data_IF_093551953213
#
_entry.id   IF_093551953213
#
_cell.length_a   1.000
_cell.length_b   1.000
_cell.length_c   1.000
_cell.angle_alpha   90.00
_cell.angle_beta   90.00
_cell.angle_gamma   90.00
#
_symmetry.space_group_name_H-M   'P 1'
#
loop_
_entity.id
_entity.type
_entity.pdbx_description
1 polymer ?
#
# COMPACT_ATOMS: atom_id res chain seq x y z
N UNK A 1 8.51 -31.26 -22.77
CA UNK A 1 7.35 -31.72 -23.48
C UNK A 1 7.41 -31.81 -24.59
N UNK A 2 8.37 -33.09 -24.74
CA UNK A 2 8.43 -34.23 -26.05
C UNK A 2 8.86 -35.81 -25.74
N UNK A 3 9.03 -36.31 -24.63
CA UNK A 3 9.07 -37.82 -24.46
C UNK A 3 7.87 -37.88 -24.02
N UNK A 4 6.55 -37.46 -23.72
CA UNK A 4 5.24 -37.46 -23.42
C UNK A 4 4.53 -38.27 -24.15
N UNK A 5 4.60 -37.58 -26.03
CA UNK A 5 3.78 -37.79 -27.01
C UNK A 5 4.30 -38.82 -27.36
N UNK A 6 5.73 -39.37 -27.24
CA UNK A 6 6.28 -40.93 -27.83
C UNK A 6 5.42 -42.13 -27.32
N UNK A 7 4.95 -41.94 -25.65
CA UNK A 7 4.62 -43.12 -25.55
C UNK A 7 2.93 -43.27 -25.55
N UNK A 8 2.42 -42.59 -26.23
CA UNK A 8 0.93 -42.66 -26.44
C UNK A 8 0.85 -43.06 -27.66
N UNK A 9 1.90 -42.59 -28.50
CA UNK A 9 1.58 -43.24 -29.79
C UNK A 9 1.88 -44.65 -30.21
N UNK A 10 3.26 -45.13 -29.19
CA UNK A 10 2.98 -46.63 -29.34
C UNK A 10 2.62 -47.67 -28.81
N UNK A 11 1.26 -47.21 -28.08
CA UNK A 11 0.16 -47.65 -27.72
C UNK A 11 -0.97 -48.09 -28.65
N UNK A 12 -1.19 -47.26 -29.79
CA UNK A 12 -1.88 -47.22 -30.10
C UNK A 12 -2.11 -48.17 -31.60
N UNK A 13 -0.84 -48.30 -31.79
CA UNK A 13 -0.26 -49.17 -33.16
C UNK A 13 -0.61 -50.64 -32.58
N UNK A 14 -0.76 -51.13 -31.41
CA UNK A 14 -0.89 -52.49 -31.15
C UNK A 14 -2.39 -52.77 -31.04
N UNK A 15 -3.35 -51.76 -31.54
CA UNK A 15 -5.28 -52.08 -31.51
C UNK A 15 -5.46 -52.04 -33.22
N UNK A 16 -4.48 -52.24 -33.57
CA UNK A 16 -4.64 -52.66 -35.61
C UNK A 16 -3.96 -53.50 -36.18
N UNK A 17 -4.25 -54.63 -35.76
CA UNK A 17 -3.82 -56.20 -36.53
C UNK A 17 -5.00 -56.50 -37.13
N UNK A 18 -5.60 -56.29 -38.29
CA UNK A 18 -6.89 -56.92 -38.58
C UNK A 18 -6.27 -58.38 -38.54
N UNK A 19 -7.33 -59.36 -38.42
CA UNK A 19 -7.23 -60.95 -38.40
C UNK A 19 -7.70 -61.29 -39.99
N UNK A 20 -6.42 -61.36 -40.36
CA UNK A 20 -6.39 -61.56 -41.38
C UNK A 20 -6.74 -63.29 -41.55
N UNK A 21 -7.68 -63.85 -41.45
CA UNK A 21 -8.27 -65.63 -42.25
C UNK A 21 -7.85 -65.08 -43.38
N UNK A 22 -6.96 -65.72 -43.97
CA UNK A 22 -6.75 -66.65 -45.74
C UNK A 22 -6.78 -67.67 -45.73
N UNK A 23 -8.53 -67.90 -45.61
CA UNK A 23 -8.64 -69.35 -46.35
C UNK A 23 -8.33 -68.70 -48.13
N UNK A 24 -7.24 -69.97 -48.53
CA UNK A 24 -6.34 -69.77 -50.05
C UNK A 24 -5.79 -70.99 -50.25
N UNK A 25 -6.49 -71.76 -51.44
CA UNK A 25 -5.62 -72.86 -52.04
C UNK A 25 -4.76 -72.16 -52.72
N UNK A 26 -3.80 -73.02 -52.63
CA UNK A 26 -2.35 -72.80 -53.62
C UNK A 26 -1.64 -74.01 -53.13
N UNK A 27 -1.48 -74.93 -54.70
CA UNK A 27 -0.94 -76.31 -54.42
C UNK A 27 0.73 -75.76 -55.01
N UNK A 28 1.60 -76.57 -54.19
CA UNK A 28 2.90 -76.59 -54.62
C UNK A 28 3.34 -77.70 -55.12
N UNK A 29 4.22 -77.62 -56.57
CA UNK A 29 4.68 -78.82 -56.52
C UNK A 29 5.23 -79.66 -56.21
N UNK A 30 5.47 -80.80 -55.57
CA UNK A 30 6.41 -82.06 -54.61
C UNK A 30 7.94 -81.98 -55.50
N UNK A 31 8.75 -82.03 -55.01
CA UNK A 31 9.71 -83.30 -54.60
C UNK A 31 11.16 -82.87 -54.38
N UNK A 32 11.56 -83.00 -53.23
CA UNK A 32 12.21 -83.62 -52.26
C UNK A 32 12.05 -83.81 -50.93
N UNK A 33 12.15 -84.83 -49.97
CA UNK A 33 11.68 -85.58 -48.75
C UNK A 33 11.85 -84.03 -47.74
N UNK A 34 11.23 -83.34 -47.73
CA UNK A 34 11.02 -82.50 -45.94
C UNK A 34 9.58 -82.64 -45.63
N UNK A 35 9.47 -83.31 -45.06
CA UNK A 35 8.43 -83.77 -43.96
C UNK A 35 7.70 -82.20 -43.99
N UNK A 36 6.76 -82.12 -44.23
CA UNK A 36 5.95 -80.82 -43.35
C UNK A 36 5.90 -80.74 -42.26
N UNK A 37 6.71 -79.46 -42.00
CA UNK A 37 7.02 -79.04 -40.32
C UNK A 37 5.53 -78.93 -40.02
N UNK A 38 4.82 -79.65 -38.96
CA UNK A 38 3.66 -79.56 -38.96
C UNK A 38 3.69 -78.80 -36.88
N UNK A 39 3.86 -77.38 -37.10
CA UNK A 39 4.48 -76.57 -36.36
C UNK A 39 2.70 -76.92 -35.80
N UNK A 40 2.60 -77.80 -34.42
CA UNK A 40 1.31 -77.76 -33.96
C UNK A 40 1.86 -77.05 -32.23
N UNK A 41 1.22 -76.27 -32.13
CA UNK A 41 0.76 -75.74 -30.29
C UNK A 41 0.56 -76.71 -29.67
N UNK A 42 0.60 -76.88 -28.90
CA UNK A 42 0.16 -77.93 -27.70
C UNK A 42 -1.01 -76.92 -27.12
N UNK A 43 -1.92 -78.19 -26.86
CA UNK A 43 -3.33 -77.83 -26.20
C UNK A 43 -3.12 -76.67 -24.99
N UNK A 44 -2.07 -77.17 -24.13
CA UNK A 44 -1.82 -76.41 -22.99
C UNK A 44 -1.09 -74.95 -23.22
N UNK A 45 -0.02 -74.98 -24.02
CA UNK A 45 0.21 -73.87 -24.77
C UNK A 45 -0.77 -72.73 -25.03
N UNK A 46 -1.43 -73.21 -25.95
CA UNK A 46 -2.59 -72.38 -26.02
C UNK A 46 -3.19 -71.80 -25.21
N UNK A 47 -3.42 -72.53 -24.43
CA UNK A 47 -4.24 -71.94 -23.12
C UNK A 47 -3.77 -71.64 -22.12
N UNK A 48 -2.31 -71.65 -22.29
CA UNK A 48 -1.64 -70.71 -21.42
C UNK A 48 -1.48 -69.08 -22.12
N UNK A 49 -1.42 -69.42 -22.91
CA UNK A 49 -1.66 -67.86 -23.67
C UNK A 49 -2.74 -67.41 -23.53
N UNK A 50 -3.71 -67.70 -23.25
CA UNK A 50 -5.22 -67.83 -23.29
C UNK A 50 -5.54 -67.15 -22.02
N UNK A 51 -5.00 -68.00 -21.21
CA UNK A 51 -4.84 -67.49 -19.41
C UNK A 51 -4.37 -65.61 -19.43
N UNK A 52 -3.14 -65.71 -20.05
CA UNK A 52 -2.02 -64.69 -19.85
C UNK A 52 -2.65 -63.21 -20.72
N UNK A 53 -3.53 -63.63 -21.80
CA UNK A 53 -4.28 -63.33 -22.62
C UNK A 53 -5.57 -62.11 -21.74
N UNK A 54 -5.97 -62.62 -20.45
CA UNK A 54 -7.36 -62.30 -19.83
C UNK A 54 -6.46 -61.73 -19.03
N UNK A 55 -5.66 -62.36 -18.18
CA UNK A 55 -4.64 -61.53 -17.46
C UNK A 55 -4.73 -60.11 -17.58
N UNK A 56 -4.03 -60.21 -18.52
CA UNK A 56 -3.25 -58.66 -19.34
C UNK A 56 -4.64 -57.99 -19.60
N UNK A 57 -5.29 -58.32 -19.93
CA UNK A 57 -7.28 -57.63 -20.48
C UNK A 57 -7.35 -56.92 -18.92
N UNK A 58 -7.26 -58.39 -18.59
CA UNK A 58 -8.00 -57.52 -16.50
C UNK A 58 -6.87 -55.85 -16.61
N UNK A 59 -5.77 -56.64 -16.39
CA UNK A 59 -4.50 -55.57 -15.58
C UNK A 59 -4.85 -53.92 -16.59
N UNK A 60 -4.84 -54.09 -17.86
CA UNK A 60 -4.94 -53.41 -18.86
C UNK A 60 -6.15 -52.69 -18.30
N UNK A 61 -7.47 -53.50 -17.64
CA UNK A 61 -8.64 -52.59 -17.59
C UNK A 61 -8.74 -51.21 -16.32
N UNK A 62 -7.67 -52.13 -15.35
CA UNK A 62 -7.33 -51.86 -13.91
C UNK A 62 -6.70 -50.24 -14.18
N UNK A 63 -5.22 -50.27 -15.08
CA UNK A 63 -4.64 -49.40 -15.57
C UNK A 63 -5.38 -48.12 -16.25
N UNK A 64 -6.28 -48.61 -16.89
CA UNK A 64 -7.12 -47.67 -17.61
C UNK A 64 -8.06 -46.27 -16.91
N UNK A 65 -9.08 -47.37 -15.84
CA UNK A 65 -9.46 -46.72 -14.99
C UNK A 65 -8.81 -45.87 -14.06
N UNK A 66 -7.46 -46.30 -13.75
CA UNK A 66 -6.87 -45.42 -12.82
C UNK A 66 -6.13 -44.15 -13.75
N UNK A 67 -5.71 -44.30 -14.90
CA UNK A 67 -5.47 -43.54 -15.89
C UNK A 67 -6.76 -42.33 -16.29
N UNK A 68 -7.98 -42.76 -16.42
CA UNK A 68 -9.29 -42.09 -16.12
C UNK A 68 -9.29 -41.24 -15.22
N UNK A 69 -9.38 -41.68 -14.15
CA UNK A 69 -9.31 -41.29 -12.63
C UNK A 69 -8.09 -40.09 -12.74
N UNK A 70 -7.14 -40.37 -13.33
CA UNK A 70 -6.02 -39.43 -13.14
C UNK A 70 -6.13 -37.90 -14.10
N UNK A 71 -6.53 -38.32 -15.06
CA UNK A 71 -7.10 -37.47 -16.38
C UNK A 71 -8.04 -35.85 -15.73
N UNK A 72 -9.35 -36.47 -15.19
CA UNK A 72 -10.17 -35.78 -14.82
C UNK A 72 -9.48 -34.82 -13.14
N UNK A 73 -9.17 -35.80 -12.62
CA UNK A 73 -8.15 -35.41 -11.20
C UNK A 73 -7.06 -33.78 -11.66
N UNK A 74 -6.22 -34.06 -12.86
CA UNK A 74 -5.52 -32.93 -13.56
C UNK A 74 -6.10 -31.93 -14.19
N UNK A 75 -7.23 -32.32 -15.03
CA UNK A 75 -8.61 -31.12 -15.17
C UNK A 75 -8.66 -30.10 -13.98
N UNK A 76 -9.42 -30.81 -13.42
CA UNK A 76 -9.89 -30.17 -11.85
C UNK A 76 -8.79 -29.67 -11.08
N UNK A 77 -7.43 -30.15 -11.17
CA UNK A 77 -6.35 -29.36 -10.61
C UNK A 77 -6.31 -28.14 -11.35
N UNK A 78 -5.80 -28.44 -13.02
CA UNK A 78 -5.98 -27.10 -13.69
C UNK A 78 -6.55 -25.98 -13.86
N UNK A 79 -8.04 -26.30 -13.33
CA UNK A 79 -9.16 -25.35 -13.49
C UNK A 79 -9.00 -24.60 -11.93
N UNK A 80 -8.27 -25.43 -11.18
CA UNK A 80 -8.13 -24.65 -9.44
C UNK A 80 -7.39 -23.58 -9.95
N UNK A 81 -6.09 -24.33 -10.50
CA UNK A 81 -4.92 -23.06 -10.98
C UNK A 81 -5.37 -21.74 -11.53
N UNK A 82 -6.07 -21.99 -12.64
CA UNK A 82 -6.21 -21.10 -13.36
C UNK A 82 -6.99 -20.51 -12.41
N UNK A 83 -8.34 -20.44 -11.38
CA UNK A 83 -9.20 -19.87 -10.80
C UNK A 83 -8.07 -19.01 -9.75
N UNK A 84 -7.17 -19.31 -9.36
CA UNK A 84 -6.06 -19.17 -8.42
C UNK A 84 -5.40 -17.82 -8.44
N UNK A 85 -5.03 -17.71 -10.21
CA UNK A 85 -4.34 -17.13 -10.88
C UNK A 85 -4.96 -15.73 -10.88
N UNK A 86 -6.38 -15.95 -11.61
CA UNK A 86 -7.35 -14.53 -11.52
C UNK A 86 -7.41 -13.89 -9.97
N UNK A 87 -7.57 -14.48 -9.09
CA UNK A 87 -7.78 -14.07 -7.68
C UNK A 87 -6.77 -13.43 -7.47
N UNK A 88 -5.36 -13.57 -7.67
CA UNK A 88 -3.92 -13.10 -7.06
C UNK A 88 -3.77 -12.55 -7.81
N UNK A 89 -4.49 -11.69 -9.37
CA UNK A 89 -4.62 -10.97 -10.52
C UNK A 89 -5.37 -10.27 -9.84
N UNK A 90 -6.13 -10.05 -9.40
CA UNK A 90 -7.85 -9.42 -8.53
C UNK A 90 -7.18 -8.71 -7.47
N UNK A 91 -6.27 -9.61 -6.34
CA UNK A 91 -6.01 -9.18 -5.10
C UNK A 91 -4.67 -8.34 -5.42
N UNK A 92 -3.83 -8.32 -6.30
CA UNK A 92 -2.82 -7.41 -7.16
C UNK A 92 -3.11 -5.95 -7.40
N UNK A 93 -4.09 -6.43 -8.50
CA UNK A 93 -4.94 -5.13 -8.28
C UNK A 93 -5.38 -4.12 -7.61
N UNK A 94 -6.19 -4.45 -6.57
CA UNK A 94 -6.40 -3.86 -5.34
C UNK A 94 -5.44 -3.33 -4.31
N UNK A 95 -4.96 -4.27 -4.00
CA UNK A 95 -3.38 -3.79 -3.20
C UNK A 95 -2.94 -2.61 -3.65
N UNK A 96 -2.63 -2.93 -5.29
CA UNK A 96 -2.34 -1.54 -6.10
C UNK A 96 -3.09 0.33 -5.78
N UNK A 97 -4.26 -0.43 -5.89
CA UNK A 97 -5.68 0.49 -5.76
C UNK A 97 -5.68 1.51 -4.30
N UNK A 98 -5.68 0.52 -3.50
CA UNK A 98 -5.50 0.95 -1.97
C UNK A 98 -4.50 1.54 -1.25
N UNK A 99 -2.90 1.27 -2.15
CA UNK A 99 -1.80 1.87 -2.04
C UNK A 99 -1.90 3.05 -2.42
N UNK A 100 -2.19 3.20 -3.66
CA UNK A 100 -2.84 4.62 -4.57
C UNK A 100 -3.73 5.73 -3.29
N UNK A 101 -4.37 5.22 -3.08
CA UNK A 101 -5.65 5.68 -2.33
C UNK A 101 -5.56 6.63 -0.80
N UNK A 102 -4.98 5.31 -0.40
CA UNK A 102 -4.05 5.73 0.92
C UNK A 102 -2.76 7.03 0.83
N UNK A 103 -2.05 7.16 -0.39
CA UNK A 103 -1.38 7.87 -0.38
C UNK A 103 -1.47 9.26 -0.68
N UNK A 104 -3.05 9.09 -1.86
CA UNK A 104 -3.49 10.52 -1.66
C UNK A 104 -4.27 11.18 -0.71
N UNK A 105 -5.14 9.93 0.64
CA UNK A 105 -5.92 10.53 1.21
C UNK A 105 -4.39 11.40 2.42
N UNK A 106 -3.65 10.42 2.53
CA UNK A 106 -2.45 11.16 3.40
C UNK A 106 -2.12 13.06 2.84
N UNK A 107 -1.52 12.69 1.38
CA UNK A 107 -1.81 14.34 1.32
C UNK A 107 -3.01 15.09 1.98
N UNK A 108 -3.95 14.65 1.42
CA UNK A 108 -5.02 15.50 2.11
C UNK A 108 -4.97 15.69 3.59
N UNK A 109 -4.68 14.71 4.38
CA UNK A 109 -4.97 15.00 5.75
C UNK A 109 -3.46 16.03 5.97
N UNK A 110 -2.32 15.88 5.06
CA UNK A 110 -1.41 17.14 5.63
C UNK A 110 -2.36 18.29 4.80
N UNK A 111 -2.69 18.41 3.99
CA UNK A 111 -3.40 20.14 3.29
C UNK A 111 -4.11 20.45 4.41
N UNK A 112 -4.95 19.57 4.59
CA UNK A 112 -6.38 20.08 5.74
C UNK A 112 -5.43 20.20 7.14
N UNK A 113 -4.93 19.63 7.65
CA UNK A 113 -3.63 20.32 8.86
C UNK A 113 -2.99 21.47 8.83
N UNK A 114 -2.12 21.46 7.41
CA UNK A 114 -1.51 22.64 6.88
C UNK A 114 -2.27 23.64 7.17
N UNK A 115 -3.52 24.19 6.18
CA UNK A 115 -4.70 24.86 6.46
C UNK A 115 -4.81 25.59 7.55
N UNK A 116 -4.72 25.18 8.76
CA UNK A 116 -5.12 25.37 10.03
C UNK A 116 -3.59 26.47 10.68
N UNK A 117 -2.88 26.47 9.87
CA UNK A 117 -1.58 27.12 10.61
C UNK A 117 -2.04 28.73 9.73
N UNK A 118 -2.51 28.71 8.88
CA UNK A 118 -2.69 30.21 8.00
C UNK A 118 -4.03 30.57 8.10
N UNK A 119 -4.50 30.33 9.07
CA UNK A 119 -5.68 30.96 9.09
C UNK A 119 -6.36 30.87 10.45
N UNK A 120 -6.71 31.69 11.24
CA UNK A 120 -7.21 32.53 12.36
C UNK A 120 -8.01 31.10 13.12
N UNK A 121 -8.13 30.06 13.17
CA UNK A 121 -8.77 28.89 14.05
C UNK A 121 -8.58 29.14 15.65
N UNK A 122 -10.10 28.49 16.26
CA UNK A 122 -9.53 28.76 17.43
C UNK A 122 -8.56 27.27 18.46
N UNK A 123 -7.61 27.34 19.23
CA UNK A 123 -6.80 26.19 19.85
C UNK A 123 -7.05 24.71 19.90
N UNK A 124 -8.80 25.11 20.42
CA UNK A 124 -9.11 23.84 20.32
C UNK A 124 -9.44 22.94 19.01
N UNK A 125 -9.82 23.47 17.63
CA UNK A 125 -10.38 22.78 16.50
C UNK A 125 -8.85 22.24 16.20
N UNK A 126 -7.94 23.39 16.47
CA UNK A 126 -6.36 22.59 15.87
C UNK A 126 -6.28 21.30 16.81
N UNK A 127 -6.14 21.76 18.04
CA UNK A 127 -6.20 20.20 19.15
C UNK A 127 -6.99 18.73 18.45
N UNK A 128 -8.02 19.21 17.88
CA UNK A 128 -9.17 18.27 17.86
C UNK A 128 -9.42 17.85 16.93
N UNK A 129 -8.59 18.70 15.27
CA UNK A 129 -8.73 18.58 13.99
C UNK A 129 -7.32 18.18 13.55
N UNK A 130 -6.47 19.44 13.71
CA UNK A 130 -5.26 19.38 12.63
C UNK A 130 -4.83 18.44 13.51
N UNK A 131 -4.26 18.25 14.40
CA UNK A 131 -3.01 17.64 15.24
C UNK A 131 -3.91 16.11 14.78
N UNK A 132 -4.78 15.57 15.15
CA UNK A 132 -5.13 14.19 14.78
C UNK A 132 -4.93 13.62 13.36
N UNK A 133 -5.64 15.17 12.61
CA UNK A 133 -5.25 14.78 11.46
C UNK A 133 -3.37 14.09 10.51
N UNK A 134 -2.58 15.22 11.18
CA UNK A 134 -1.94 14.80 11.20
C UNK A 134 -1.11 13.37 11.23
N UNK A 135 -1.87 12.84 13.07
CA UNK A 135 -1.19 11.86 13.37
C UNK A 135 -1.89 10.85 12.86
N UNK A 136 -2.84 10.58 11.88
CA UNK A 136 -3.60 9.69 11.34
C UNK A 136 -2.62 9.50 9.27
N UNK A 137 -1.95 10.47 9.43
CA UNK A 137 -0.97 9.61 8.10
C UNK A 137 -0.18 8.47 8.76
N UNK A 138 -0.18 7.65 7.46
CA UNK A 138 0.48 6.63 7.82
C UNK A 138 1.80 6.52 7.45
N UNK A 139 2.02 7.49 5.83
CA UNK A 139 3.18 7.67 4.71
C UNK A 139 4.38 8.41 5.84
N UNK A 140 5.28 7.77 6.65
CA UNK A 140 6.41 8.15 7.31
C UNK A 140 7.22 9.66 6.73
N UNK A 141 7.11 9.41 5.23
CA UNK A 141 8.17 10.29 4.60
C UNK A 141 7.43 11.42 4.60
N UNK A 142 6.13 11.13 4.37
CA UNK A 142 5.72 12.67 4.21
C UNK A 142 5.39 13.45 5.57
N UNK A 143 5.09 12.57 6.41
CA UNK A 143 5.53 13.16 8.20
C UNK A 143 6.44 13.67 8.73
N UNK A 144 7.58 12.92 8.01
CA UNK A 144 9.03 13.60 8.17
C UNK A 144 9.14 15.14 7.07
N UNK A 145 8.51 14.97 5.77
CA UNK A 145 8.91 16.51 5.15
C UNK A 145 8.09 17.13 5.64
N UNK A 146 7.04 16.88 6.17
CA UNK A 146 6.11 18.58 7.24
C UNK A 146 6.05 18.00 8.80
N UNK A 147 7.17 17.75 9.48
CA UNK A 147 7.42 17.65 10.89
C UNK A 147 7.45 19.15 11.57
N UNK A 148 7.83 20.08 10.50
CA UNK A 148 8.03 21.32 11.67
C UNK A 148 6.41 21.96 11.56
N UNK A 149 5.87 21.91 10.66
CA UNK A 149 4.16 22.19 10.56
C UNK A 149 3.30 21.32 11.68
N UNK A 150 3.65 20.24 12.15
CA UNK A 150 2.88 19.62 13.03
C UNK A 150 4.21 20.24 14.89
N UNK A 151 4.98 20.32 15.09
CA UNK A 151 5.60 20.73 15.84
C UNK A 151 4.89 22.44 15.82
N UNK A 152 4.62 23.16 14.50
CA UNK A 152 4.05 24.67 15.34
C UNK A 152 2.47 24.38 15.06
N UNK A 153 1.75 23.01 14.82
CA UNK A 153 0.00 22.92 15.04
C UNK A 153 0.35 22.64 16.58
N UNK A 154 1.04 21.65 17.14
CA UNK A 154 1.35 21.34 18.86
C UNK A 154 1.62 22.30 19.67
N UNK A 155 2.10 23.52 19.04
CA UNK A 155 2.88 24.23 20.28
C UNK A 155 1.77 25.75 19.80
N UNK A 156 0.56 25.85 18.94
CA UNK A 156 0.01 26.63 18.83
C UNK A 156 -0.79 27.60 19.53
N UNK A 157 -1.35 26.83 21.01
CA UNK A 157 -2.00 27.43 21.98
C UNK A 157 -0.82 27.71 22.92
N UNK A 158 -0.25 26.77 23.43
CA UNK A 158 1.16 27.68 24.04
C UNK A 158 1.70 28.81 23.17
N UNK A 159 2.41 28.92 22.27
CA UNK A 159 2.03 30.06 21.75
C UNK A 159 1.74 31.31 21.40
N UNK A 160 -0.09 31.30 21.41
CA UNK A 160 -1.15 32.20 21.51
C UNK A 160 -0.27 32.63 22.85
N UNK A 161 -0.12 31.86 24.00
CA UNK A 161 -0.02 32.42 25.50
C UNK A 161 0.69 33.00 25.61
N UNK A 162 1.88 32.91 25.21
CA UNK A 162 3.35 33.07 25.51
C UNK A 162 3.24 34.43 24.61
N UNK A 163 3.07 34.58 23.53
CA UNK A 163 2.57 35.70 22.40
C UNK A 163 1.70 36.85 23.75
N UNK A 164 0.99 36.89 23.90
CA UNK A 164 -0.10 37.41 24.59
C UNK A 164 0.88 37.87 26.20
N UNK A 165 1.38 37.03 26.52
CA UNK A 165 1.96 37.21 27.79
C UNK A 165 3.25 38.61 27.81
N UNK A 166 4.24 38.21 26.45
CA UNK A 166 5.05 39.34 26.21
C UNK A 166 4.59 40.23 25.57
N UNK A 167 3.14 40.43 24.82
CA UNK A 167 2.48 41.84 24.72
C UNK A 167 2.22 42.71 26.32
N UNK A 168 1.73 41.61 26.63
CA UNK A 168 1.23 41.90 28.21
C UNK A 168 2.32 43.02 28.91
N UNK A 169 3.64 42.20 29.08
CA UNK A 169 4.26 42.51 29.32
C UNK A 169 5.46 43.75 28.82
N UNK A 170 5.55 43.95 27.34
CA UNK A 170 6.24 45.08 26.52
C UNK A 170 5.20 46.27 26.77
N UNK A 171 3.78 46.16 26.80
CA UNK A 171 3.15 47.04 26.81
C UNK A 171 3.15 47.96 28.03
N UNK A 172 3.17 47.25 29.52
CA UNK A 172 3.50 47.83 30.25
C UNK A 172 4.73 48.69 30.63
N UNK A 173 6.10 48.11 30.32
CA UNK A 173 7.19 48.40 30.26
C UNK A 173 7.49 49.43 29.19
N UNK A 174 6.70 49.47 28.02
CA UNK A 174 7.04 50.99 27.07
C UNK A 174 6.43 52.01 27.61
N UNK A 175 5.66 51.74 28.50
CA UNK A 175 4.68 52.81 28.65
C UNK A 175 5.46 53.77 29.81
N UNK A 176 6.25 53.09 30.53
CA UNK A 176 7.02 53.74 31.68
C UNK A 176 7.87 55.15 31.17
N UNK A 177 7.55 55.84 31.95
CA UNK A 177 8.30 57.39 31.71
C UNK A 177 10.10 57.01 31.07
N UNK A 178 10.76 57.90 30.47
CA UNK A 178 11.81 57.48 30.12
C UNK A 178 12.19 56.66 29.26
N UNK A 179 11.75 55.54 28.50
CA UNK A 179 11.77 54.99 27.20
C UNK A 179 12.18 55.44 26.24
N UNK A 180 13.74 55.23 25.89
CA UNK A 180 13.80 55.55 24.09
C UNK A 180 13.55 54.99 23.32
N UNK A 181 13.81 53.97 23.43
CA UNK A 181 13.94 52.95 22.40
C UNK A 181 13.21 51.32 22.96
N UNK A 182 13.21 50.40 21.98
CA UNK A 182 12.59 49.24 22.26
C UNK A 182 14.13 47.91 21.96
N UNK A 183 15.00 48.37 22.17
CA UNK A 183 16.28 47.41 21.35
C UNK A 183 16.29 46.62 22.30
N UNK A 184 16.45 46.47 24.15
CA UNK A 184 16.10 45.56 24.42
C UNK A 184 14.98 44.22 24.59
N UNK A 185 13.76 45.23 24.40
CA UNK A 185 12.47 44.53 24.20
C UNK A 185 12.63 43.06 22.97
N UNK A 186 13.26 44.39 21.67
CA UNK A 186 13.37 43.35 20.45
C UNK A 186 13.90 42.22 21.00
N UNK A 187 15.48 41.98 21.84
CA UNK A 187 16.40 40.81 21.99
C UNK A 187 15.23 40.17 22.63
N UNK A 188 14.70 40.58 23.70
CA UNK A 188 14.13 39.14 24.47
C UNK A 188 13.13 38.69 23.83
N UNK A 189 11.90 39.37 22.91
CA UNK A 189 11.36 39.12 21.60
C UNK A 189 12.13 37.82 21.20
N UNK A 190 13.46 38.03 19.93
CA UNK A 190 13.79 36.79 19.63
C UNK A 190 14.45 35.74 20.67
N UNK A 191 14.52 35.90 21.67
CA UNK A 191 14.62 35.00 22.10
C UNK A 191 13.61 33.94 22.72
N UNK A 192 12.51 34.49 22.48
CA UNK A 192 11.33 33.63 22.64
C UNK A 192 11.35 32.48 22.32
N UNK A 193 11.08 31.35 22.64
CA UNK A 193 10.89 30.20 22.27
C UNK A 193 10.13 30.14 20.78
N UNK A 194 8.68 30.47 20.95
CA UNK A 194 7.92 30.51 20.09
C UNK A 194 8.41 31.30 19.20
N UNK A 195 9.37 32.57 19.01
CA UNK A 195 9.88 33.41 17.41
C UNK A 195 11.03 32.23 16.96
N UNK A 196 11.58 31.58 17.45
CA UNK A 196 12.56 30.69 16.78
C UNK A 196 12.06 29.32 16.52
N UNK A 197 11.62 29.11 16.46
CA UNK A 197 10.54 27.89 16.23
C UNK A 197 9.96 28.35 15.13
N UNK A 198 9.30 29.51 15.01
CA UNK A 198 8.64 30.05 13.67
C UNK A 198 9.61 30.43 13.15
N UNK A 199 10.71 31.00 13.17
CA UNK A 199 11.72 31.32 12.25
C UNK A 199 12.37 29.83 11.64
N UNK A 200 12.42 28.69 12.27
CA UNK A 200 13.13 27.07 11.63
C UNK A 200 12.24 27.11 10.56
N UNK A 201 10.62 27.60 10.15
CA UNK A 201 10.28 27.20 8.94
C UNK A 201 10.09 28.10 7.87
N UNK A 202 10.45 28.10 6.98
CA UNK A 202 10.46 29.01 5.36
C UNK A 202 9.55 30.11 5.29
N UNK A 203 8.46 29.18 5.43
CA UNK A 203 7.15 30.16 5.19
C UNK A 203 6.20 30.82 6.12
N UNK A 204 7.39 30.82 7.22
CA UNK A 204 6.56 31.42 8.82
C UNK A 204 5.97 32.48 8.69
N UNK A 205 6.23 33.38 8.07
CA UNK A 205 5.46 34.87 7.47
C UNK A 205 4.46 34.96 7.75
N UNK A 206 3.83 33.84 6.63
CA UNK A 206 2.91 33.53 5.84
C UNK A 206 1.67 32.91 6.82
N UNK A 207 1.67 32.18 8.10
CA UNK A 207 1.10 31.72 8.92
C UNK A 207 0.36 32.66 9.73
N UNK A 208 -0.51 32.77 9.64
CA UNK A 208 -1.76 33.09 11.13
C UNK A 208 -0.70 34.17 11.77
N UNK A 209 -0.24 33.32 12.48
CA UNK A 209 1.22 33.49 14.19
C UNK A 209 2.10 34.34 13.33
N UNK A 210 2.71 33.43 12.67
CA UNK A 210 4.11 34.38 11.80
C UNK A 210 4.08 35.71 11.20
N UNK A 211 2.97 36.05 11.16
CA UNK A 211 1.99 37.21 10.32
C UNK A 211 1.87 38.40 11.65
N UNK A 212 1.13 37.87 12.93
CA UNK A 212 1.55 38.53 13.93
C UNK A 212 2.82 38.64 14.67
N UNK A 213 3.66 37.60 14.70
CA UNK A 213 4.82 38.07 15.20
C UNK A 213 5.75 38.67 14.38
N UNK A 214 5.54 38.61 13.27
CA UNK A 214 6.47 39.92 12.38
C UNK A 214 5.82 41.11 12.27
N UNK A 215 4.06 41.47 12.83
CA UNK A 215 3.63 42.68 13.21
C UNK A 215 4.02 42.92 14.46
N UNK A 216 4.45 42.36 16.05
CA UNK A 216 5.04 42.47 16.96
C UNK A 216 6.63 43.65 16.49
N UNK A 217 7.32 42.25 15.79
CA UNK A 217 8.70 43.38 15.61
C UNK A 217 9.06 44.66 14.74
N UNK A 218 7.39 44.42 14.09
CA UNK A 218 7.62 45.41 13.27
C UNK A 218 7.37 46.89 14.60
N UNK A 219 6.42 47.13 15.24
CA UNK A 219 5.92 48.01 15.78
C UNK A 219 7.17 48.28 16.83
N UNK A 220 7.87 47.08 17.40
CA UNK A 220 9.74 47.21 18.17
C UNK A 220 9.94 48.31 17.26
N UNK A 221 10.24 47.67 16.38
CA UNK A 221 11.32 48.23 15.59
C UNK A 221 11.02 49.79 15.29
N UNK A 222 9.63 50.23 15.61
CA UNK A 222 9.01 51.00 14.96
C UNK A 222 8.86 52.62 16.09
N UNK A 223 9.23 51.89 17.88
CA UNK A 223 8.91 52.83 18.53
C UNK A 223 10.41 53.40 19.13
N UNK A 224 10.06 54.98 18.89
CA UNK A 224 11.00 55.71 18.83
C UNK A 224 11.17 56.87 20.38
N UNK A 225 10.06 56.57 21.45
CA UNK A 225 10.00 57.12 22.71
C UNK A 225 9.22 58.29 22.99
N UNK A 226 8.71 59.03 21.89
CA UNK A 226 8.41 60.20 21.28
C UNK A 226 6.82 60.23 20.90
N UNK A 227 6.48 59.48 19.37
CA UNK A 227 5.44 60.26 18.95
C UNK A 227 4.46 58.50 18.61
N UNK A 228 5.37 57.47 18.74
CA UNK A 228 4.57 56.40 18.27
C UNK A 228 4.47 55.26 20.02
N UNK A 229 3.27 55.43 19.99
CA UNK A 229 3.02 54.30 20.84
C UNK A 229 2.86 52.78 20.66
N UNK A 230 3.24 51.89 21.34
CA UNK A 230 3.13 50.85 20.72
C UNK A 230 1.61 50.48 20.85
N UNK A 231 0.61 50.01 20.22
CA UNK A 231 -0.94 49.81 20.81
C UNK A 231 -1.04 48.10 20.01
N UNK A 232 -1.04 47.07 21.01
CA UNK A 232 -1.67 46.18 20.56
C UNK A 232 -2.89 45.28 20.64
N UNK A 233 -3.97 46.30 21.35
CA UNK A 233 -4.61 45.93 21.86
C UNK A 233 -5.66 45.69 20.86
N UNK A 234 -5.98 45.49 19.62
CA UNK A 234 -6.31 44.94 18.77
C UNK A 234 -5.72 43.62 18.50
N UNK A 235 -4.32 43.14 18.32
CA UNK A 235 -3.84 41.96 18.35
C UNK A 235 -4.38 40.85 19.72
N UNK A 236 -4.34 42.03 20.68
CA UNK A 236 -4.72 41.17 22.42
C UNK A 236 -6.01 40.49 22.14
N UNK A 237 -7.08 41.05 21.26
CA UNK A 237 -8.27 40.72 21.26
C UNK A 237 -8.46 39.47 20.10
N UNK A 238 -7.81 40.18 18.67
CA UNK A 238 -8.19 38.40 17.84
C UNK A 238 -7.26 37.32 18.92
N UNK A 239 -6.18 37.97 19.28
CA UNK A 239 -5.29 36.03 19.78
C UNK A 239 -6.08 35.64 21.12
N UNK A 240 -6.80 36.53 22.01
CA UNK A 240 -7.94 35.91 23.32
C UNK A 240 -9.04 34.93 22.00
N UNK A 241 -9.55 35.43 21.11
CA UNK A 241 -10.44 35.01 20.01
C UNK A 241 -10.17 33.44 20.03
N UNK A 242 -8.77 33.37 19.40
CA UNK A 242 -7.98 32.13 19.27
C UNK A 242 -8.02 31.22 20.34
N UNK A 243 -8.01 31.47 21.81
CA UNK A 243 -8.07 30.99 22.93
C UNK A 243 -9.68 30.41 23.28
N UNK A 244 -10.28 31.37 23.08
CA UNK A 244 -11.88 30.56 23.38
C UNK A 244 -12.07 29.55 22.77
N UNK A 245 -12.75 28.58 23.36
CA UNK A 245 -13.05 27.68 23.10
C UNK A 245 -14.97 27.70 23.38
N UNK A 246 -15.61 27.91 21.92
CA UNK A 246 -16.89 27.39 21.77
C UNK A 246 -17.28 26.30 22.74
N UNK A 247 -17.84 26.53 23.85
CA UNK A 247 -18.22 25.44 24.82
C UNK A 247 -19.87 25.57 24.03
N UNK A 248 -19.77 25.23 23.24
CA UNK A 248 -21.30 24.49 22.53
C UNK A 248 -21.04 23.75 21.40
N UNK A 249 -21.45 22.16 21.34
CA UNK A 249 -22.24 21.37 20.71
C UNK A 249 -22.06 20.17 21.79
#
# INVERSE_FOLDING_TARGET
MAIMKYCVAALLMIISLPVFSQTGNDTIPSISKTTPIQVSISIDDLNALKTENDSLKSQLSIVNEKYQKLVVTSEKYKSKLSKLEIDLNHLKSDTTRLYVAQREADKRLVNIASNFLYIPYEAYSIEKIAIPAFKAIVNDRLRHEHHIKYELLCNYRKDIESILSFIEFACNELQKPFVKDANEFLLQFHNQPFYQSYQNYPEWSDTYLGGKISLIDKQLKEFDGNQHKVDFTALKEELNKCLKTIEAL
#
